data_IF_174760107275
#
_entry.id   IF_174760107275
#
_cell.length_a   1.000
_cell.length_b   1.000
_cell.length_c   1.000
_cell.angle_alpha   90.00
_cell.angle_beta   90.00
_cell.angle_gamma   90.00
#
_symmetry.space_group_name_H-M   'P 1'
#
loop_
_entity.id
_entity.type
_entity.pdbx_description
1 polymer ?
#
# COMPACT_ATOMS: atom_id res chain seq x y z
N UNK A 1 25.98 27.21 13.30
CA UNK A 1 25.47 25.98 13.06
C UNK A 1 23.84 25.95 12.85
N UNK A 2 23.63 25.22 11.58
CA UNK A 2 22.60 24.99 11.46
C UNK A 2 21.83 24.14 12.68
N UNK A 3 20.89 24.25 13.39
CA UNK A 3 20.06 23.44 14.23
C UNK A 3 19.46 22.68 13.35
N UNK A 4 19.59 21.81 13.23
CA UNK A 4 18.88 20.49 12.46
C UNK A 4 17.93 20.28 13.07
N UNK A 5 16.29 20.52 12.74
CA UNK A 5 15.59 20.14 13.15
C UNK A 5 15.25 18.76 13.02
N UNK A 6 14.35 18.07 14.32
CA UNK A 6 14.06 16.62 14.29
C UNK A 6 13.30 16.53 12.92
N UNK A 7 13.61 14.86 12.44
CA UNK A 7 12.99 14.65 11.50
C UNK A 7 11.62 13.69 12.03
N UNK A 8 10.82 14.03 11.36
CA UNK A 8 8.70 13.89 11.52
C UNK A 8 9.06 12.51 11.15
N UNK A 9 8.41 11.41 11.53
CA UNK A 9 7.49 10.06 10.78
C UNK A 9 6.39 10.67 9.81
N UNK A 10 6.26 9.56 9.08
CA UNK A 10 5.43 9.77 7.86
C UNK A 10 4.05 9.09 8.25
N UNK A 11 2.82 9.73 8.02
CA UNK A 11 1.67 9.45 8.25
C UNK A 11 1.60 7.58 8.08
N UNK A 12 2.14 7.12 7.01
CA UNK A 12 2.24 5.39 7.63
C UNK A 12 3.19 4.91 8.39
N UNK A 13 4.20 5.54 8.59
CA UNK A 13 4.90 5.11 10.13
C UNK A 13 4.44 5.56 10.67
N UNK A 14 3.43 6.54 11.64
CA UNK A 14 2.49 6.81 12.70
C UNK A 14 1.48 5.61 12.47
N UNK A 15 0.89 5.70 11.60
CA UNK A 15 -0.20 4.71 11.03
C UNK A 15 0.11 3.11 11.82
N UNK A 16 1.21 3.11 11.35
CA UNK A 16 1.98 1.69 11.42
C UNK A 16 1.71 1.25 13.04
N UNK A 17 2.84 2.20 13.72
CA UNK A 17 3.22 2.28 14.99
C UNK A 17 1.95 2.55 15.75
N UNK A 18 0.91 3.16 15.49
CA UNK A 18 -0.05 4.24 16.03
C UNK A 18 -0.85 2.25 16.03
N UNK A 19 -1.25 1.63 15.51
CA UNK A 19 -1.85 -0.12 15.10
C UNK A 19 -1.24 -0.80 16.30
N UNK A 20 0.32 -1.24 16.19
CA UNK A 20 1.09 -1.76 16.84
C UNK A 20 0.06 -1.20 18.43
N UNK A 21 0.74 -0.05 18.89
CA UNK A 21 0.35 0.26 20.18
C UNK A 21 -1.10 -0.04 20.45
N UNK A 22 -1.92 0.46 19.78
CA UNK A 22 -3.82 0.07 19.97
C UNK A 22 -3.60 -1.51 20.18
N UNK A 23 -2.86 -2.35 19.22
CA UNK A 23 -3.37 -4.12 19.72
C UNK A 23 -2.78 -4.31 21.15
N UNK A 24 -1.80 -3.23 21.45
CA UNK A 24 -0.61 -4.32 22.61
C UNK A 24 -1.94 -3.50 24.03
N UNK A 25 -2.67 -2.46 23.91
CA UNK A 25 -3.57 -1.68 24.50
C UNK A 25 -4.86 -2.40 24.98
N UNK A 26 -5.62 -2.82 23.59
CA UNK A 26 -6.43 -3.63 23.16
C UNK A 26 -6.08 -4.89 24.05
N UNK A 27 -5.38 -5.68 23.45
CA UNK A 27 -4.68 -7.26 24.10
C UNK A 27 -5.48 -6.87 25.42
N UNK A 28 -3.91 -5.93 26.14
CA UNK A 28 -4.43 -6.07 27.62
C UNK A 28 -5.33 -5.86 28.39
N UNK A 29 -6.13 -4.71 27.41
CA UNK A 29 -7.68 -3.82 28.27
C UNK A 29 -8.99 -4.93 27.93
N UNK A 30 -9.07 -5.81 26.90
CA UNK A 30 -9.68 -7.08 26.75
C UNK A 30 -10.58 -7.70 27.92
N UNK A 31 -11.74 -7.94 28.17
CA UNK A 31 -12.40 -8.56 29.42
C UNK A 31 -12.72 -10.03 28.66
N UNK A 32 -12.50 -11.32 29.38
CA UNK A 32 -11.50 -11.28 30.06
C UNK A 32 -9.88 -11.30 30.01
N UNK A 33 -9.27 -10.41 29.94
CA UNK A 33 -7.87 -10.44 30.39
C UNK A 33 -7.14 -10.90 30.95
N UNK A 34 -7.12 -12.59 30.79
CA UNK A 34 -6.19 -12.81 31.62
C UNK A 34 -4.54 -12.55 32.38
N UNK A 35 -4.02 -11.78 31.64
CA UNK A 35 -2.91 -11.06 31.85
C UNK A 35 -3.12 -9.92 32.46
N UNK A 36 -4.05 -9.33 32.08
CA UNK A 36 -4.83 -8.13 32.83
C UNK A 36 -4.64 -8.35 34.74
N UNK A 37 -5.67 -9.35 34.66
CA UNK A 37 -6.36 -9.99 36.04
C UNK A 37 -5.05 -10.03 36.41
N UNK A 38 -4.01 -11.04 36.10
CA UNK A 38 -3.47 -12.04 37.21
C UNK A 38 -2.16 -10.07 37.86
N UNK A 39 -1.54 -9.30 36.69
CA UNK A 39 -0.95 -8.12 37.04
C UNK A 39 -1.92 -7.38 38.40
N UNK A 40 -2.78 -7.45 37.71
CA UNK A 40 -3.62 -5.85 38.70
C UNK A 40 -4.50 -6.68 39.92
N UNK A 41 -4.27 -8.20 40.16
CA UNK A 41 -4.37 -9.10 41.31
C UNK A 41 -2.81 -8.73 42.27
N UNK A 42 -1.91 -8.10 41.75
CA UNK A 42 -1.17 -7.49 42.45
C UNK A 42 -0.28 -9.65 43.09
N UNK A 43 -0.35 -10.21 42.16
CA UNK A 43 -0.03 -12.02 42.59
C UNK A 43 1.14 -12.09 41.75
N UNK A 44 2.32 -12.65 42.41
CA UNK A 44 3.01 -13.43 41.42
C UNK A 44 2.43 -13.98 40.07
N UNK A 45 3.80 -13.58 38.49
CA UNK A 45 3.38 -14.08 37.66
C UNK A 45 3.78 -15.56 37.59
N UNK A 46 2.47 -16.36 37.04
CA UNK A 46 3.05 -17.67 37.59
C UNK A 46 4.18 -18.21 35.66
N UNK A 47 5.31 -19.23 36.18
CA UNK A 47 5.84 -19.14 35.29
C UNK A 47 5.59 -19.82 33.59
N UNK A 48 4.78 -20.15 33.61
CA UNK A 48 3.92 -20.55 32.33
C UNK A 48 3.13 -19.98 31.77
N UNK A 49 2.73 -18.62 32.37
CA UNK A 49 1.86 -17.36 31.75
C UNK A 49 3.12 -16.66 30.87
N UNK A 50 4.28 -16.70 30.95
CA UNK A 50 5.37 -15.34 30.33
C UNK A 50 5.51 -15.74 28.75
N UNK A 51 4.91 -17.24 28.45
CA UNK A 51 5.72 -17.15 27.10
C UNK A 51 3.98 -16.26 26.33
N UNK A 52 3.10 -16.69 26.69
CA UNK A 52 1.53 -16.09 26.58
C UNK A 52 1.57 -13.99 26.69
N UNK A 53 2.45 -14.16 27.49
CA UNK A 53 2.66 -12.60 27.97
C UNK A 53 3.48 -11.86 26.60
N UNK A 54 4.68 -12.53 26.59
CA UNK A 54 6.11 -12.11 25.73
C UNK A 54 4.73 -12.18 24.25
N UNK A 55 4.12 -12.85 23.79
CA UNK A 55 3.76 -13.69 22.42
C UNK A 55 2.77 -12.51 22.48
N UNK A 56 1.58 -12.19 23.47
CA UNK A 56 0.48 -11.12 23.12
C UNK A 56 0.90 -9.92 23.31
N UNK A 57 1.97 -9.08 24.47
CA UNK A 57 1.63 -7.84 24.55
C UNK A 57 2.83 -7.45 24.23
N UNK A 58 4.54 -8.36 24.58
CA UNK A 58 5.75 -7.43 24.16
C UNK A 58 6.07 -7.99 22.83
N UNK A 59 5.77 -8.58 22.13
CA UNK A 59 6.17 -9.22 20.74
C UNK A 59 5.95 -8.41 19.80
N UNK A 60 4.68 -7.99 19.61
CA UNK A 60 4.21 -7.07 19.02
C UNK A 60 5.15 -5.65 18.59
N UNK A 61 5.41 -5.24 19.45
CA UNK A 61 6.67 -4.09 19.89
C UNK A 61 7.95 -4.34 19.39
N UNK A 62 8.32 -5.62 19.70
CA UNK A 62 9.80 -5.71 19.26
C UNK A 62 10.03 -6.24 18.52
N UNK A 63 9.05 -7.13 17.38
CA UNK A 63 8.94 -7.84 15.98
C UNK A 63 9.21 -6.30 15.30
N UNK A 64 8.33 -5.64 15.71
CA UNK A 64 7.94 -4.73 14.24
C UNK A 64 9.34 -3.19 15.03
N UNK A 65 10.10 -3.40 16.03
CA UNK A 65 11.20 -2.38 16.11
C UNK A 65 12.68 -3.30 15.14
N UNK A 66 12.65 -4.48 15.68
CA UNK A 66 13.67 -4.88 14.84
C UNK A 66 13.39 -5.12 13.26
N UNK A 67 12.28 -5.10 13.00
CA UNK A 67 12.05 -4.81 11.45
C UNK A 67 12.30 -3.49 11.06
N UNK A 68 11.39 -2.66 11.63
CA UNK A 68 11.50 -1.24 11.29
C UNK A 68 11.19 -0.09 12.25
N UNK A 69 12.19 -0.02 13.04
CA UNK A 69 12.33 0.76 14.28
C UNK A 69 12.55 2.29 13.78
N UNK A 70 11.56 3.39 14.53
CA UNK A 70 11.67 4.39 13.76
C UNK A 70 12.83 5.24 13.77
N UNK A 71 13.52 5.80 12.88
CA UNK A 71 14.80 6.34 12.81
C UNK A 71 15.49 7.17 13.85
N UNK A 72 16.47 6.82 14.55
CA UNK A 72 17.21 7.52 15.37
C UNK A 72 17.10 9.07 15.25
N UNK A 73 16.61 9.60 16.83
CA UNK A 73 16.29 11.12 16.65
C UNK A 73 14.85 11.83 16.20
N UNK A 74 14.38 11.04 15.73
CA UNK A 74 12.84 11.14 15.62
C UNK A 74 11.84 11.54 16.97
N UNK A 75 10.91 12.23 16.85
CA UNK A 75 10.07 12.44 18.17
C UNK A 75 9.29 10.90 18.05
N UNK A 76 9.44 10.07 16.95
CA UNK A 76 8.29 8.95 17.20
C UNK A 76 9.37 7.98 17.99
N UNK A 77 10.55 8.21 17.19
CA UNK A 77 11.87 7.16 18.16
C UNK A 77 11.80 7.65 19.40
N UNK A 78 12.02 8.20 20.17
CA UNK A 78 11.89 8.67 21.43
C UNK A 78 10.97 8.92 22.04
N UNK A 79 9.53 8.09 21.31
CA UNK A 79 8.16 8.24 22.38
C UNK A 79 7.89 6.52 22.46
N UNK A 80 8.36 5.83 21.74
CA UNK A 80 8.19 4.26 21.49
C UNK A 80 9.65 3.79 21.84
N UNK A 81 11.07 3.83 22.17
CA UNK A 81 12.36 3.57 22.95
C UNK A 81 11.98 3.21 23.89
N UNK A 82 11.81 4.20 24.93
CA UNK A 82 11.12 3.42 26.64
C UNK A 82 10.39 2.36 26.35
N UNK A 83 9.06 2.33 26.21
CA UNK A 83 8.56 0.32 25.97
C UNK A 83 9.31 -0.22 25.53
N UNK A 84 10.30 0.00 24.29
CA UNK A 84 10.89 -1.70 23.74
C UNK A 84 12.33 -1.35 24.71
N UNK A 85 12.78 -0.58 25.06
CA UNK A 85 13.85 -0.94 26.69
C UNK A 85 13.53 -1.85 27.67
N UNK A 86 12.31 -1.66 28.34
CA UNK A 86 11.50 -2.26 29.07
C UNK A 86 11.16 -3.53 28.42
N UNK A 87 10.72 -3.36 27.25
CA UNK A 87 10.48 -4.76 26.65
C UNK A 87 11.46 -5.78 27.10
N UNK A 88 12.38 -5.82 26.05
CA UNK A 88 13.51 -6.55 25.80
C UNK A 88 14.67 -6.76 27.05
N UNK A 89 14.43 -5.69 28.36
CA UNK A 89 15.32 -5.91 29.54
C UNK A 89 14.12 -7.17 30.35
N UNK A 90 13.43 -7.44 29.97
CA UNK A 90 12.22 -7.98 31.13
C UNK A 90 12.60 -9.39 31.48
N UNK A 91 12.60 -9.46 32.58
CA UNK A 91 13.43 -10.81 32.96
C UNK A 91 11.90 -11.82 33.24
N UNK A 92 12.07 -12.79 32.07
CA UNK A 92 10.81 -13.39 31.86
C UNK A 92 11.06 -14.82 33.25
N UNK A 93 11.62 -14.83 33.97
CA UNK A 93 11.79 -15.84 35.19
C UNK A 93 11.05 -15.47 36.30
N UNK A 94 11.12 -14.04 36.27
CA UNK A 94 10.75 -13.14 37.55
C UNK A 94 9.24 -13.44 37.96
N UNK A 95 8.94 -13.57 39.00
CA UNK A 95 7.58 -13.41 39.35
C UNK A 95 6.79 -12.14 39.63
N UNK A 96 7.79 -11.04 39.55
CA UNK A 96 7.65 -9.94 39.37
C UNK A 96 6.79 -9.04 37.94
N UNK A 97 5.40 -8.67 38.47
CA UNK A 97 4.43 -8.23 37.58
C UNK A 97 4.44 -6.57 37.36
N UNK A 98 5.50 -5.56 38.47
CA UNK A 98 5.71 -4.56 37.97
C UNK A 98 6.52 -3.97 36.86
N UNK A 99 7.10 -5.19 36.56
CA UNK A 99 7.70 -4.44 35.14
C UNK A 99 6.74 -4.74 33.88
N UNK A 100 5.89 -5.29 33.78
CA UNK A 100 4.67 -5.44 32.92
C UNK A 100 3.55 -4.38 33.04
N UNK A 101 3.13 -3.27 34.39
CA UNK A 101 2.68 -2.36 34.85
C UNK A 101 3.30 -1.60 34.15
N UNK A 102 4.55 -0.95 34.61
CA UNK A 102 5.95 0.15 33.79
C UNK A 102 5.68 0.33 32.48
N UNK A 103 5.99 -0.92 31.68
CA UNK A 103 6.19 -1.49 30.18
C UNK A 103 4.61 -0.98 29.73
N UNK A 104 3.47 -1.07 30.08
CA UNK A 104 1.97 -0.87 29.79
C UNK A 104 1.88 0.89 30.06
N UNK A 105 1.96 1.73 31.00
CA UNK A 105 2.02 2.43 30.99
C UNK A 105 2.84 3.32 30.23
N UNK A 106 3.90 3.01 29.49
CA UNK A 106 4.95 3.45 28.78
C UNK A 106 4.07 3.14 26.88
N UNK A 107 3.76 2.34 27.05
CA UNK A 107 3.18 2.02 25.62
C UNK A 107 1.62 2.63 25.31
N UNK A 108 1.17 2.86 26.93
CA UNK A 108 -0.40 3.65 26.46
C UNK A 108 0.12 5.66 25.96
N UNK A 109 1.01 6.11 26.90
CA UNK A 109 2.02 7.27 27.07
C UNK A 109 2.16 7.67 25.23
N UNK A 110 2.97 6.26 24.75
CA UNK A 110 3.64 6.42 23.57
C UNK A 110 1.96 6.56 22.07
N UNK A 111 1.09 5.25 22.61
CA UNK A 111 0.07 5.61 21.84
C UNK A 111 -0.79 7.18 21.69
N UNK A 112 -0.79 7.17 23.10
CA UNK A 112 -1.46 9.23 23.04
C UNK A 112 -0.67 10.03 22.28
N UNK A 113 0.72 9.76 22.41
CA UNK A 113 1.33 10.84 21.72
C UNK A 113 1.46 10.71 20.04
N UNK A 114 1.06 9.10 19.54
CA UNK A 114 1.28 9.02 17.99
C UNK A 114 -0.49 9.37 17.64
N UNK A 115 -1.66 9.22 17.91
CA UNK A 115 -2.76 9.39 17.62
C UNK A 115 -2.44 11.02 18.09
N UNK A 116 -2.19 11.75 18.96
CA UNK A 116 -2.40 13.67 18.55
C UNK A 116 -1.49 14.03 17.55
N UNK A 117 -0.43 13.25 17.34
CA UNK A 117 0.50 13.00 15.93
C UNK A 117 -0.42 13.56 14.46
N UNK A 118 -0.97 11.98 14.49
CA UNK A 118 -1.75 12.05 13.52
C UNK A 118 -3.01 12.62 13.67
N UNK A 119 -4.13 13.05 14.57
CA UNK A 119 -5.17 13.94 15.11
C UNK A 119 -4.35 15.54 14.13
N UNK A 120 -3.61 15.98 14.79
CA UNK A 120 -3.06 17.44 14.22
C UNK A 120 -2.52 17.29 13.17
N UNK A 121 -2.39 16.13 12.68
CA UNK A 121 -2.03 16.67 10.71
C UNK A 121 -3.26 16.51 9.87
N UNK A 122 -4.81 15.98 10.50
CA UNK A 122 -5.92 15.88 9.65
C UNK A 122 -6.46 17.47 9.85
N UNK A 123 -6.30 18.11 10.80
CA UNK A 123 -6.47 19.17 11.26
C UNK A 123 -5.74 20.62 10.05
N UNK A 124 -4.78 19.99 9.93
CA UNK A 124 -3.71 21.15 8.58
C UNK A 124 -4.03 20.91 7.55
N UNK A 125 -4.73 21.69 6.73
CA UNK A 125 -4.85 21.73 4.84
C UNK A 125 -3.40 21.66 4.48
N UNK A 126 -2.98 20.58 3.81
CA UNK A 126 -2.34 20.18 2.66
C UNK A 126 -0.57 20.68 3.46
N UNK A 127 -0.46 21.47 4.39
CA UNK A 127 0.93 21.47 4.60
C UNK A 127 1.59 20.56 5.79
N UNK A 128 1.56 19.19 4.97
CA UNK A 128 2.48 18.64 5.23
C UNK A 128 3.57 19.01 5.90
N UNK A 129 4.10 18.92 7.31
CA UNK A 129 5.43 19.25 7.92
C UNK A 129 6.86 19.10 7.24
N UNK A 130 7.13 20.20 7.44
CA UNK A 130 8.56 20.43 7.11
C UNK A 130 9.79 19.65 7.37
N UNK A 131 9.43 18.65 8.04
CA UNK A 131 10.15 17.88 8.49
C UNK A 131 9.82 15.97 8.12
N UNK A 132 9.31 15.79 7.14
CA UNK A 132 9.57 14.48 6.47
C UNK A 132 10.55 14.33 5.64
N UNK A 133 10.96 12.84 5.19
CA UNK A 133 12.05 12.59 4.76
C UNK A 133 11.92 11.93 3.37
N UNK A 134 12.86 12.09 2.66
CA UNK A 134 13.25 11.16 1.67
C UNK A 134 13.04 9.55 1.98
N UNK A 135 13.87 9.16 2.72
CA UNK A 135 14.20 7.68 2.97
C UNK A 135 12.75 7.37 3.83
N UNK A 136 12.07 7.74 4.81
CA UNK A 136 10.69 7.87 5.05
C UNK A 136 9.73 7.07 3.94
N UNK A 137 9.71 8.31 3.31
CA UNK A 137 9.20 8.26 1.80
C UNK A 137 9.47 7.10 0.94
N UNK A 138 10.52 6.75 0.56
CA UNK A 138 10.77 5.60 -0.02
C UNK A 138 10.81 4.11 0.95
N UNK A 139 10.49 4.60 2.17
CA UNK A 139 10.32 2.99 2.80
C UNK A 139 9.21 2.76 2.80
N UNK A 140 8.09 3.58 2.65
CA UNK A 140 6.76 3.47 3.08
C UNK A 140 6.37 2.51 1.56
N UNK A 141 6.68 3.32 0.21
CA UNK A 141 6.90 2.71 -0.94
C UNK A 141 6.99 1.31 -1.14
N UNK A 142 8.52 1.03 -0.49
CA UNK A 142 8.88 -0.28 0.00
C UNK A 142 8.36 -1.17 -0.04
N UNK A 143 7.53 -0.68 1.36
CA UNK A 143 6.32 -1.73 2.11
C UNK A 143 5.02 -1.91 1.31
N UNK A 144 4.54 -0.77 0.77
CA UNK A 144 3.41 -0.60 0.07
C UNK A 144 3.80 -2.02 -1.17
N UNK A 145 4.95 -2.05 -2.04
CA UNK A 145 5.30 -2.62 -2.95
C UNK A 145 4.78 -4.56 -2.42
N UNK A 146 5.87 -4.43 -0.73
CA UNK A 146 5.60 -5.68 -0.89
C UNK A 146 4.92 -6.22 -0.21
N UNK A 147 3.60 -5.50 0.39
CA UNK A 147 2.15 -5.76 0.59
C UNK A 147 1.23 -5.96 -0.78
N UNK A 148 1.42 -5.14 -1.45
CA UNK A 148 0.51 -5.41 -2.81
C UNK A 148 1.02 -6.50 -3.37
N UNK A 149 2.25 -7.06 -3.30
CA UNK A 149 2.91 -8.71 -3.93
C UNK A 149 2.63 -9.46 -2.66
N UNK A 150 2.11 -8.90 -1.74
CA UNK A 150 1.61 -10.66 -0.65
C UNK A 150 0.54 -10.28 -0.99
N UNK A 151 -0.33 -9.35 -1.12
CA UNK A 151 -2.05 -9.63 -0.94
C UNK A 151 -2.21 -10.37 -2.58
N UNK A 152 -1.69 -9.87 -3.81
CA UNK A 152 -1.75 -10.69 -4.30
C UNK A 152 -1.85 -12.18 -4.96
N UNK A 153 -0.33 -12.61 -3.84
CA UNK A 153 0.03 -14.12 -3.88
C UNK A 153 -1.05 -14.64 -2.64
N UNK A 154 -1.48 -14.27 -1.64
CA UNK A 154 -2.30 -15.03 -0.67
C UNK A 154 -3.74 -14.78 -1.10
N UNK A 155 -4.18 -13.45 -2.05
CA UNK A 155 -5.68 -13.42 -2.56
C UNK A 155 -6.60 -15.01 -2.84
N UNK A 156 -5.71 -15.94 -4.11
CA UNK A 156 -5.59 -17.64 -4.45
C UNK A 156 -5.59 -17.96 -3.45
N UNK A 157 -5.00 -17.93 -2.50
CA UNK A 157 -5.32 -19.13 -1.41
C UNK A 157 -6.11 -19.07 -0.66
N UNK A 158 -6.66 -17.97 0.06
CA UNK A 158 -7.96 -17.71 0.46
C UNK A 158 -8.90 -18.11 -0.24
N UNK A 159 -8.96 -18.26 -1.75
CA UNK A 159 -10.19 -18.87 -2.23
C UNK A 159 -10.06 -20.37 -2.15
N UNK A 160 -8.88 -21.04 -2.23
CA UNK A 160 -8.41 -22.65 -2.19
C UNK A 160 -8.44 -23.12 -1.09
N UNK A 161 -8.42 -22.38 0.18
CA UNK A 161 -8.95 -22.87 1.40
C UNK A 161 -10.46 -22.96 1.67
N UNK A 162 -11.37 -21.94 1.22
CA UNK A 162 -12.33 -22.19 1.18
C UNK A 162 -13.21 -23.03 0.30
N UNK A 163 -12.63 -23.73 -1.43
CA UNK A 163 -12.66 -24.89 -1.46
C UNK A 163 -12.17 -26.24 -0.66
N UNK A 164 -11.60 -26.27 -0.57
CA UNK A 164 -10.85 -27.48 -0.02
C UNK A 164 -11.57 -27.60 1.62
N UNK A 165 -11.86 -26.46 2.02
CA UNK A 165 -12.64 -26.72 3.95
C UNK A 165 -14.35 -27.42 3.15
N UNK A 166 -14.67 -26.88 2.06
CA UNK A 166 -15.78 -27.07 2.14
C UNK A 166 -16.18 -28.96 1.13
N UNK A 167 -14.52 -29.12 0.40
CA UNK A 167 -14.71 -30.57 0.23
C UNK A 167 -14.20 -31.48 1.21
N UNK A 168 -13.54 -31.13 2.24
CA UNK A 168 -13.38 -32.17 3.32
C UNK A 168 -14.28 -31.94 4.28
N UNK A 169 -15.30 -31.10 4.30
CA UNK A 169 -16.60 -31.36 5.01
C UNK A 169 -17.76 -31.90 4.06
N UNK A 170 -17.31 -32.13 2.89
CA UNK A 170 -18.30 -33.12 2.04
C UNK A 170 -18.19 -34.41 2.27
N UNK A 171 -16.73 -34.56 2.28
CA UNK A 171 -16.22 -35.94 2.71
C UNK A 171 -16.56 -36.58 4.22
N UNK A 172 -16.64 -35.72 4.96
CA UNK A 172 -16.63 -36.08 6.33
C UNK A 172 -18.72 -36.40 6.49
N UNK A 173 -19.10 -35.36 6.10
CA UNK A 173 -20.41 -35.59 5.75
C UNK A 173 -21.60 -36.78 5.21
N UNK A 174 -20.69 -36.84 4.05
CA UNK A 174 -20.38 -38.19 3.07
C UNK A 174 -19.86 -39.48 3.67
N UNK A 175 -18.80 -39.84 4.90
CA UNK A 175 -18.45 -40.42 5.70
C UNK A 175 -19.32 -41.09 6.95
N UNK A 176 -20.17 -39.89 7.20
CA UNK A 176 -21.26 -40.33 8.65
C UNK A 176 -22.17 -40.50 7.97
N UNK A 177 -22.76 -40.11 6.75
CA UNK A 177 -24.12 -40.19 6.03
C UNK A 177 -25.19 -39.34 6.51
N UNK A 178 -24.36 -38.21 6.76
CA UNK A 178 -24.82 -37.20 7.39
C UNK A 178 -25.79 -35.88 5.82
N UNK A 179 -25.75 -34.80 6.15
CA UNK A 179 -26.47 -34.38 4.89
C UNK A 179 -25.30 -33.26 4.43
N UNK A 180 -24.66 -33.36 3.06
CA UNK A 180 -23.55 -32.65 2.56
C UNK A 180 -23.80 -31.17 2.93
N UNK A 181 -22.37 -30.22 3.33
CA UNK A 181 -22.84 -28.65 3.81
C UNK A 181 -23.83 -28.43 2.29
N UNK A 182 -24.07 -27.45 2.96
CA UNK A 182 -24.76 -26.44 1.99
C UNK A 182 -24.04 -25.94 0.40
N UNK A 183 -24.61 -25.98 -0.30
CA UNK A 183 -23.66 -25.27 -2.16
C UNK A 183 -23.63 -23.82 -1.98
N UNK A 184 -24.36 -23.17 -1.86
CA UNK A 184 -24.15 -21.58 -1.68
C UNK A 184 -22.63 -21.07 -0.51
N UNK A 185 -21.96 -20.15 -0.85
CA UNK A 185 -21.14 -19.33 0.06
C UNK A 185 -21.96 -17.84 0.26
N UNK A 186 -22.05 -17.24 1.24
CA UNK A 186 -22.74 -16.21 1.65
C UNK A 186 -20.96 -15.40 1.44
N UNK A 187 -21.06 -14.50 0.40
CA UNK A 187 -20.00 -13.62 0.28
C UNK A 187 -19.74 -12.56 1.24
N UNK A 188 -20.27 -12.18 2.44
CA UNK A 188 -20.20 -11.34 3.34
C UNK A 188 -20.00 -12.15 4.78
N UNK A 189 -20.44 -13.29 5.00
CA UNK A 189 -20.46 -14.34 6.30
C UNK A 189 -19.23 -14.86 6.04
N UNK A 190 -19.52 -14.89 4.89
CA UNK A 190 -18.26 -16.47 4.30
C UNK A 190 -18.86 -17.80 4.74
N UNK A 191 -20.11 -17.75 5.22
CA UNK A 191 -20.55 -19.24 5.71
C UNK A 191 -21.09 -19.76 4.69
N UNK A 192 -21.72 -21.11 4.57
CA UNK A 192 -22.10 -21.83 3.79
C UNK A 192 -23.44 -21.87 3.92
N UNK A 193 -24.24 -21.23 2.79
CA UNK A 193 -26.28 -21.55 3.05
C UNK A 193 -26.67 -22.07 1.89
N UNK A 194 -28.01 -22.44 2.22
CA UNK A 194 -28.85 -23.30 1.15
C UNK A 194 -29.36 -22.45 0.22
N UNK A 195 -29.47 -21.07 0.53
CA UNK A 195 -30.15 -20.65 -0.43
C UNK A 195 -30.04 -19.57 -1.45
N UNK A 196 -29.96 -19.74 -2.98
CA UNK A 196 -29.62 -18.58 -3.80
C UNK A 196 -30.00 -17.21 -3.45
N UNK A 197 -28.95 -15.97 -3.64
CA UNK A 197 -29.08 -14.32 -3.37
C UNK A 197 -28.51 -13.90 -4.05
N UNK A 198 -28.77 -12.16 -3.88
CA UNK A 198 -27.59 -11.66 -4.69
C UNK A 198 -26.25 -11.51 -3.94
N UNK A 199 -26.25 -11.95 -2.48
CA UNK A 199 -25.05 -12.01 -1.72
C UNK A 199 -24.64 -13.33 -1.91
N UNK A 200 -24.79 -14.18 -2.80
CA UNK A 200 -24.41 -15.89 -2.51
C UNK A 200 -23.63 -16.29 -3.88
N UNK A 201 -22.87 -17.25 -3.69
CA UNK A 201 -22.33 -17.66 -5.17
C UNK A 201 -21.95 -19.37 -4.72
N UNK A 202 -22.03 -20.09 -5.87
CA UNK A 202 -22.43 -21.51 -5.89
C UNK A 202 -20.69 -22.13 -5.67
N UNK A 203 -20.33 -22.43 -4.28
CA UNK A 203 -18.95 -23.42 -4.67
C UNK A 203 -18.13 -23.87 -5.62
N UNK A 204 -19.34 -24.68 -6.75
CA UNK A 204 -18.98 -24.74 -7.89
C UNK A 204 -18.05 -23.87 -9.01
N UNK A 205 -19.06 -23.06 -8.65
CA UNK A 205 -18.35 -21.67 -9.57
C UNK A 205 -17.33 -20.96 -9.47
N UNK A 206 -17.11 -20.88 -8.21
CA UNK A 206 -16.38 -20.31 -7.22
C UNK A 206 -14.76 -21.19 -8.23
N UNK A 207 -15.03 -22.54 -7.82
CA UNK A 207 -14.33 -23.52 -7.96
C UNK A 207 -13.97 -23.32 -9.45
N UNK A 208 -14.75 -23.09 -10.80
CA UNK A 208 -14.83 -23.11 -11.94
C UNK A 208 -13.61 -21.86 -11.97
N UNK A 209 -14.22 -20.79 -11.44
CA UNK A 209 -13.23 -19.24 -11.43
C UNK A 209 -11.83 -19.38 -11.24
N UNK A 210 -11.08 -20.50 -9.96
CA UNK A 210 -10.54 -20.33 -9.36
C UNK A 210 -9.47 -21.22 -9.18
N UNK A 211 -9.85 -22.58 -9.28
CA UNK A 211 -9.10 -23.59 -9.76
C UNK A 211 -8.34 -23.89 -11.05
N UNK A 212 -7.05 -23.65 -10.96
CA UNK A 212 -6.46 -24.02 -12.00
C UNK A 212 -6.43 -25.33 -12.66
N UNK A 213 -7.24 -26.43 -12.15
CA UNK A 213 -7.05 -27.60 -12.67
C UNK A 213 -6.08 -28.83 -11.77
N UNK A 214 -5.45 -28.16 -10.41
CA UNK A 214 -4.80 -29.09 -9.63
C UNK A 214 -5.83 -29.78 -8.21
N UNK A 215 -5.38 -30.86 -8.18
CA UNK A 215 -6.48 -30.83 -7.21
C UNK A 215 -6.50 -30.84 -5.63
N UNK A 216 -5.19 -30.12 -5.27
CA UNK A 216 -5.13 -30.11 -3.88
C UNK A 216 -4.93 -28.94 -3.12
N UNK A 217 -4.82 -28.26 -2.50
CA UNK A 217 -3.60 -26.86 -1.68
C UNK A 217 -2.50 -27.32 -1.53
N UNK A 218 -1.88 -28.51 -1.04
CA UNK A 218 -0.55 -29.14 -0.70
C UNK A 218 -0.01 -28.81 -2.32
N UNK A 219 -0.74 -29.49 -3.59
CA UNK A 219 -0.09 -29.62 -5.01
C UNK A 219 0.07 -27.90 -5.14
N UNK A 220 -0.12 -26.96 -5.16
CA UNK A 220 -0.26 -25.57 -5.15
C UNK A 220 1.06 -24.92 -4.08
N UNK A 221 0.99 -25.25 -3.43
CA UNK A 221 2.24 -24.42 -2.01
C UNK A 221 3.34 -25.91 -2.64
N UNK A 222 3.23 -26.78 -3.70
CA UNK A 222 4.51 -27.42 -3.95
C UNK A 222 4.83 -27.00 -5.04
N UNK A 223 4.66 -26.21 -5.28
CA UNK A 223 4.79 -25.17 -6.96
C UNK A 223 4.68 -25.81 -8.38
N UNK A 224 3.26 -26.44 -8.58
CA UNK A 224 2.71 -26.89 -9.67
C UNK A 224 2.99 -25.80 -10.83
N UNK A 225 3.27 -25.76 -12.11
CA UNK A 225 3.36 -24.73 -12.84
C UNK A 225 1.85 -24.36 -13.42
N UNK A 226 1.04 -25.05 -13.00
CA UNK A 226 -0.16 -25.36 -13.07
C UNK A 226 -1.36 -23.96 -12.17
N UNK A 227 -0.66 -24.06 -10.96
CA UNK A 227 -0.83 -23.38 -10.36
C UNK A 227 -0.96 -21.94 -10.44
N UNK A 228 0.09 -21.40 -10.67
CA UNK A 228 0.60 -20.51 -11.39
C UNK A 228 -0.08 -19.41 -12.48
N UNK A 229 -0.94 -20.36 -12.81
CA UNK A 229 -1.61 -20.21 -14.79
C UNK A 229 -3.40 -19.91 -14.06
N UNK A 230 -4.13 -20.10 -12.93
CA UNK A 230 -5.39 -19.79 -12.43
C UNK A 230 -5.59 -18.59 -12.93
N UNK A 231 -7.21 -18.53 -13.71
CA UNK A 231 -7.69 -17.38 -14.15
C UNK A 231 -7.68 -16.03 -13.49
N UNK A 232 -8.15 -16.41 -12.36
CA UNK A 232 -8.17 -15.47 -11.10
C UNK A 232 -6.98 -14.79 -11.14
N UNK A 233 -5.58 -15.17 -10.68
CA UNK A 233 -4.30 -14.78 -10.63
C UNK A 233 -4.28 -13.21 -11.12
N UNK A 234 -4.96 -13.25 -12.44
CA UNK A 234 -4.93 -12.20 -13.42
C UNK A 234 -5.97 -11.38 -12.83
N UNK A 235 -6.75 -11.13 -12.19
CA UNK A 235 -7.63 -10.28 -11.62
C UNK A 235 -7.12 -9.57 -10.34
N UNK A 236 -6.01 -10.83 -9.17
CA UNK A 236 -5.67 -9.90 -8.54
C UNK A 236 -4.46 -9.22 -8.52
N UNK A 237 -3.58 -9.92 -9.95
CA UNK A 237 -2.56 -8.56 -10.76
C UNK A 237 -3.17 -7.57 -10.82
N UNK A 238 -4.08 -7.41 -11.56
CA UNK A 238 -4.90 -6.00 -12.37
C UNK A 238 -5.19 -5.26 -10.80
N UNK A 239 -5.81 -5.75 -9.94
CA UNK A 239 -5.72 -4.91 -8.60
C UNK A 239 -4.73 -4.38 -8.07
N UNK A 240 -3.69 -5.18 -7.63
CA UNK A 240 -2.64 -4.96 -7.38
C UNK A 240 -1.54 -3.85 -7.90
N UNK A 241 -1.38 -3.55 -9.24
CA UNK A 241 -0.45 -3.43 -10.43
C UNK A 241 -1.51 -1.60 -10.19
N UNK A 242 -2.96 -1.73 -10.39
CA UNK A 242 -3.76 -0.32 -10.42
C UNK A 242 -3.76 0.49 -9.19
N UNK A 243 -3.72 -0.42 -8.07
CA UNK A 243 -3.17 0.30 -6.87
C UNK A 243 -1.88 1.49 -6.66
N UNK A 244 -0.81 -0.04 -6.89
CA UNK A 244 0.00 0.97 -6.67
C UNK A 244 0.85 2.17 -7.69
N UNK A 245 0.26 1.76 -9.04
CA UNK A 245 0.65 3.15 -9.83
C UNK A 245 -0.59 4.04 -9.27
N UNK A 246 -1.55 4.32 -8.95
CA UNK A 246 -1.99 5.33 -8.37
C UNK A 246 -1.58 5.56 -7.51
N UNK A 247 -0.82 4.89 -6.42
CA UNK A 247 0.09 5.46 -5.26
C UNK A 247 0.96 6.35 -5.70
N UNK A 248 1.32 5.57 -6.62
CA UNK A 248 2.86 6.26 -7.27
C UNK A 248 2.83 7.32 -7.97
N UNK A 249 1.65 7.56 -8.75
CA UNK A 249 1.45 8.96 -9.79
C UNK A 249 0.58 10.00 -8.57
N UNK A 250 -0.30 9.38 -7.59
CA UNK A 250 -0.79 10.57 -6.64
C UNK A 250 -0.32 10.98 -5.38
N UNK A 251 0.46 10.15 -4.67
CA UNK A 251 0.91 10.12 -3.36
C UNK A 251 2.54 10.43 -3.58
N UNK A 252 3.27 8.68 -4.29
CA UNK A 252 4.96 8.98 -3.70
C UNK A 252 5.62 10.05 -4.92
N UNK A 253 5.46 9.94 -6.01
CA UNK A 253 5.98 10.81 -6.83
C UNK A 253 5.97 12.60 -6.31
N UNK A 254 4.82 12.48 -6.16
CA UNK A 254 4.72 14.32 -6.17
C UNK A 254 4.83 14.62 -4.19
N UNK A 255 5.16 13.83 -3.46
CA UNK A 255 5.84 13.71 -2.15
C UNK A 255 7.43 14.21 -2.21
N UNK A 256 7.67 13.00 -3.08
CA UNK A 256 9.69 12.83 -3.41
C UNK A 256 9.55 14.39 -4.43
N UNK A 257 9.27 14.59 -5.04
CA UNK A 257 9.14 15.74 -6.09
C UNK A 257 9.56 17.13 -5.17
N UNK A 258 8.22 17.29 -4.09
CA UNK A 258 8.41 18.23 -3.11
C UNK A 258 9.78 18.25 -1.58
N UNK A 259 9.80 16.82 -1.81
CA UNK A 259 11.31 16.65 -0.83
C UNK A 259 12.32 17.11 -1.34
N UNK A 260 12.18 16.85 -2.77
CA UNK A 260 13.31 17.23 -3.73
C UNK A 260 13.79 18.86 -4.01
N UNK A 261 13.16 19.51 -4.09
CA UNK A 261 12.63 20.95 -4.38
C UNK A 261 12.40 20.80 -6.02
N UNK A 262 11.73 19.25 -6.74
CA UNK A 262 11.78 19.41 -7.66
C UNK A 262 10.04 19.36 -8.95
N UNK A 263 9.96 19.02 -9.74
CA UNK A 263 9.02 19.35 -10.27
C UNK A 263 8.43 17.14 -10.09
N UNK A 264 7.09 17.26 -9.92
CA UNK A 264 6.80 15.71 -10.38
C UNK A 264 7.33 15.31 -11.41
N UNK A 265 7.49 16.26 -12.83
CA UNK A 265 7.91 15.35 -13.77
C UNK A 265 9.50 14.90 -14.15
N UNK A 266 10.15 15.87 -13.29
CA UNK A 266 11.13 15.54 -12.81
C UNK A 266 11.59 14.06 -12.11
N UNK A 267 10.78 13.67 -11.21
CA UNK A 267 10.85 12.46 -10.56
C UNK A 267 10.42 11.06 -11.59
N UNK A 268 11.33 10.60 -11.94
CA UNK A 268 11.92 9.75 -12.80
C UNK A 268 11.92 8.41 -12.48
N UNK A 269 10.99 7.20 -13.18
CA UNK A 269 11.37 5.55 -12.35
C UNK A 269 10.68 4.91 -13.49
N UNK A 270 12.07 4.01 -14.67
CA UNK A 270 11.72 3.01 -15.44
C UNK A 270 10.83 2.05 -14.50
N UNK A 271 10.78 1.48 -13.63
CA UNK A 271 10.22 0.31 -12.92
C UNK A 271 8.69 0.51 -12.64
N UNK A 272 8.12 1.98 -12.34
CA UNK A 272 6.98 2.59 -11.96
C UNK A 272 6.68 2.57 -14.00
N UNK A 273 7.62 3.30 -14.57
CA UNK A 273 6.77 3.45 -16.06
C UNK A 273 6.32 2.11 -16.92
N UNK A 274 6.80 0.65 -16.55
CA UNK A 274 6.73 -0.39 -16.71
C UNK A 274 5.60 -0.94 -16.35
N UNK A 275 5.45 -1.01 -14.92
CA UNK A 275 4.13 -1.24 -14.54
C UNK A 275 2.73 0.01 -14.82
N UNK A 276 3.35 1.23 -15.02
CA UNK A 276 2.24 1.79 -15.76
C UNK A 276 1.43 1.50 -16.84
N UNK A 277 2.44 0.49 -18.21
CA UNK A 277 1.87 0.10 -19.12
C UNK A 277 1.31 -1.75 -18.46
N UNK A 278 1.95 -2.25 -17.72
CA UNK A 278 1.33 -2.98 -17.35
C UNK A 278 -0.25 -2.78 -16.83
N UNK A 279 -0.65 -1.41 -16.42
CA UNK A 279 -1.61 -0.93 -15.88
C UNK A 279 -2.64 -1.13 -16.76
N UNK A 280 -2.25 -0.25 -18.01
CA UNK A 280 -3.03 0.08 -18.81
C UNK A 280 -3.35 -0.81 -19.59
N UNK A 281 -2.61 -2.28 -19.62
CA UNK A 281 -3.14 -3.72 -20.48
C UNK A 281 -4.18 -4.30 -19.34
N UNK A 282 -4.30 -4.22 -18.44
CA UNK A 282 -4.98 -4.76 -17.09
C UNK A 282 -6.27 -3.91 -17.55
N UNK A 283 -6.55 -3.07 -17.46
CA UNK A 283 -7.45 -1.85 -17.95
C UNK A 283 -7.93 -1.91 -19.05
N UNK A 284 -7.28 -1.55 -19.59
CA UNK A 284 -7.60 -1.56 -21.33
C UNK A 284 -7.96 -2.73 -22.37
N UNK A 285 -6.93 -3.68 -22.06
CA UNK A 285 -6.58 -4.83 -22.75
C UNK A 285 -6.87 -6.36 -21.73
N UNK A 286 -8.17 -5.93 -20.82
CA UNK A 286 -8.68 -7.36 -19.97
C UNK A 286 -7.17 -8.08 -19.37
N UNK A 287 -6.44 -7.38 -19.68
CA UNK A 287 -5.02 -8.17 -19.17
C UNK A 287 -4.25 -8.64 -19.96
N UNK A 288 -4.47 -8.94 -21.07
CA UNK A 288 -3.81 -9.36 -22.51
C UNK A 288 -2.54 -8.15 -23.05
N UNK A 289 -1.87 -8.78 -23.17
CA UNK A 289 -0.02 -7.89 -22.95
C UNK A 289 -0.15 -7.23 -24.35
N UNK A 290 -0.05 -6.09 -24.53
CA UNK A 290 -0.10 -5.42 -26.10
C UNK A 290 1.33 -5.02 -26.37
N UNK A 291 1.66 -4.63 -27.58
CA UNK A 291 3.20 -4.24 -28.14
C UNK A 291 3.49 -3.36 -27.09
N UNK A 292 3.29 -2.31 -26.23
CA UNK A 292 3.47 -1.59 -25.49
C UNK A 292 4.11 -2.25 -23.91
N UNK A 293 3.82 -2.62 -22.95
CA UNK A 293 4.32 -3.74 -22.27
C UNK A 293 5.08 -5.03 -22.48
N UNK A 294 4.54 -5.59 -23.43
CA UNK A 294 5.94 -6.31 -24.35
C UNK A 294 7.49 -5.77 -24.53
N UNK A 295 7.78 -4.55 -24.49
CA UNK A 295 8.83 -3.51 -24.58
C UNK A 295 8.90 -2.62 -23.86
N UNK A 296 8.62 -3.46 -22.26
CA UNK A 296 9.08 -3.08 -20.88
C UNK A 296 10.64 -3.19 -20.82
N UNK A 297 11.15 -2.34 -20.29
CA UNK A 297 12.84 -2.20 -20.13
C UNK A 297 13.28 -3.10 -19.38
N UNK A 298 12.48 -3.28 -18.09
CA UNK A 298 12.89 -3.97 -16.65
C UNK A 298 12.32 -5.14 -16.54
N UNK A 299 10.64 -4.81 -16.49
CA UNK A 299 10.10 -6.33 -16.20
C UNK A 299 9.38 -6.62 -17.69
N UNK A 300 10.13 -7.38 -18.12
CA UNK A 300 10.47 -7.98 -19.51
C UNK A 300 9.35 -9.57 -19.43
N UNK A 301 8.07 -9.63 -18.61
CA UNK A 301 7.36 -10.46 -18.67
C UNK A 301 6.71 -11.30 -18.63
N UNK A 302 6.19 -10.70 -20.35
CA UNK A 302 4.91 -10.98 -21.02
C UNK A 302 5.39 -10.44 -22.49
N UNK A 303 4.99 -11.75 -23.56
CA UNK A 303 4.90 -11.02 -25.10
C UNK A 303 3.99 -10.72 -25.57
N UNK A 304 3.81 -9.84 -26.79
CA UNK A 304 2.39 -9.75 -27.20
C UNK A 304 1.64 -10.56 -27.26
N UNK A 305 -0.24 -10.39 -27.06
CA UNK A 305 -1.02 -11.98 -26.57
C UNK A 305 -1.16 -12.94 -25.24
N UNK A 306 0.12 -12.88 -24.64
CA UNK A 306 0.03 -13.21 -23.32
C UNK A 306 -0.99 -13.49 -22.63
N UNK A 307 -2.17 -13.80 -21.47
CA UNK A 307 -3.14 -13.31 -20.46
C UNK A 307 -1.40 -12.98 -19.32
N UNK A 308 -1.72 -11.60 -18.69
CA UNK A 308 -0.65 -11.22 -17.97
C UNK A 308 -1.10 -11.88 -16.55
N UNK A 309 -0.38 -13.00 -16.65
CA UNK A 309 -0.77 -13.97 -15.21
C UNK A 309 0.80 -13.41 -14.48
N UNK A 310 1.42 -12.76 -13.72
CA UNK A 310 3.10 -12.70 -13.11
C UNK A 310 2.94 -13.99 -12.50
N UNK A 311 4.08 -15.23 -12.69
CA UNK A 311 5.29 -16.22 -11.87
C UNK A 311 5.38 -15.45 -10.53
N UNK A 312 5.69 -16.98 -9.67
CA UNK A 312 6.71 -16.73 -8.56
C UNK A 312 7.92 -15.91 -8.91
N UNK A 313 8.49 -15.96 -10.53
CA UNK A 313 10.02 -15.73 -10.47
C UNK A 313 9.75 -14.30 -11.02
N UNK A 314 8.47 -14.14 -11.52
CA UNK A 314 8.09 -12.00 -11.86
C UNK A 314 8.28 -11.12 -10.53
N UNK A 315 7.48 -12.01 -9.36
CA UNK A 315 7.60 -11.05 -8.77
C UNK A 315 9.01 -10.85 -7.66
N UNK A 316 9.61 -12.02 -7.88
CA UNK A 316 11.34 -11.90 -7.02
C UNK A 316 11.40 -10.82 -8.07
N UNK A 317 11.77 -10.75 -9.34
CA UNK A 317 12.40 -9.98 -10.60
C UNK A 317 11.57 -8.27 -10.17
N UNK A 318 10.57 -8.04 -9.68
CA UNK A 318 9.85 -6.88 -9.04
C UNK A 318 10.61 -6.43 -7.91
N UNK A 319 10.76 -7.61 -7.07
CA UNK A 319 10.92 -7.00 -5.54
C UNK A 319 12.96 -6.65 -5.35
N UNK A 320 13.42 -7.47 -6.60
CA UNK A 320 15.06 -7.11 -6.71
C UNK A 320 15.03 -5.72 -7.65
N UNK A 321 14.13 -5.69 -8.71
CA UNK A 321 14.01 -4.16 -9.30
C UNK A 321 13.55 -3.29 -8.60
N UNK A 322 12.58 -3.16 -7.60
CA UNK A 322 12.65 -1.99 -6.21
C UNK A 322 13.50 -1.66 -5.16
N UNK A 323 14.27 -3.06 -5.19
CA UNK A 323 15.43 -2.75 -4.47
C UNK A 323 16.60 -1.73 -4.98
N UNK A 324 16.82 -2.15 -6.28
CA UNK A 324 17.47 -1.31 -7.32
C UNK A 324 17.55 0.19 -7.68
N UNK A 325 15.64 0.26 -7.45
CA UNK A 325 14.93 2.02 -8.03
C UNK A 325 15.26 2.28 -6.76
N UNK A 326 14.64 2.47 -5.49
CA UNK A 326 15.15 3.15 -4.18
C UNK A 326 16.01 3.72 -4.23
N UNK A 327 17.23 3.42 -4.41
CA UNK A 327 18.47 4.71 -3.84
C UNK A 327 18.52 5.31 -5.24
N UNK A 328 17.66 5.23 -6.32
CA UNK A 328 17.95 6.07 -7.43
C UNK A 328 16.92 7.37 -7.35
N UNK A 329 15.58 6.95 -6.75
CA UNK A 329 14.72 7.90 -6.16
C UNK A 329 15.53 8.59 -4.95
N UNK A 330 16.51 8.43 -4.06
CA UNK A 330 16.73 8.94 -3.09
C UNK A 330 17.34 10.12 -3.80
N UNK A 331 18.01 10.02 -4.72
CA UNK A 331 18.80 11.28 -5.02
C UNK A 331 17.91 12.41 -5.86
N UNK A 332 18.12 13.90 -6.03
CA UNK A 332 17.65 14.54 -6.50
C UNK A 332 17.38 14.46 -7.87
N UNK A 333 16.24 14.31 -8.57
CA UNK A 333 16.02 14.42 -10.07
C UNK A 333 16.95 15.49 -11.07
N UNK A 334 16.91 14.63 -12.41
CA UNK A 334 17.95 15.86 -12.52
C UNK A 334 16.73 16.47 -13.86
N UNK A 335 16.73 17.92 -14.03
CA UNK A 335 15.57 18.47 -14.58
C UNK A 335 15.32 18.35 -15.73
N UNK A 336 14.14 17.83 -16.30
CA UNK A 336 14.16 17.82 -17.89
C UNK A 336 14.20 18.78 -18.40
N UNK A 337 14.53 19.05 -19.82
CA UNK A 337 14.37 19.48 -20.74
C UNK A 337 13.04 20.50 -21.25
N UNK A 338 12.73 21.18 -20.77
CA UNK A 338 11.41 21.70 -20.73
C UNK A 338 11.40 22.07 -22.15
N UNK A 339 10.25 21.58 -22.76
CA UNK A 339 10.29 22.05 -24.80
C UNK A 339 10.41 23.52 -24.40
N UNK A 340 10.16 24.58 -24.95
CA UNK A 340 10.36 26.02 -25.04
C UNK A 340 8.89 26.27 -25.05
N UNK A 341 8.12 25.17 -25.87
CA UNK A 341 6.98 25.43 -26.05
C UNK A 341 5.90 24.50 -25.72
N UNK A 342 4.69 24.46 -24.69
CA UNK A 342 3.78 23.06 -24.41
C UNK A 342 2.55 23.86 -25.20
N UNK A 343 2.07 22.19 -25.38
CA UNK A 343 0.50 22.53 -25.70
C UNK A 343 -0.66 22.73 -24.82
N UNK A 344 -1.83 23.81 -24.83
CA UNK A 344 -2.37 24.32 -24.30
C UNK A 344 -3.60 23.70 -24.64
N UNK A 345 -4.42 23.25 -23.99
CA UNK A 345 -5.66 22.14 -23.76
C UNK A 345 -6.76 22.96 -23.72
N UNK A 346 -7.57 23.22 -24.55
CA UNK A 346 -8.86 23.81 -24.20
C UNK A 346 -9.99 23.70 -24.98
N UNK A 347 -11.31 23.67 -24.59
CA UNK A 347 -12.49 23.53 -25.33
C UNK A 347 -13.10 25.29 -25.08
N UNK A 348 -12.78 25.04 -26.62
CA UNK A 348 -13.64 26.91 -27.53
C UNK A 348 -15.17 26.41 -27.78
N UNK A 349 -15.91 27.66 -28.36
CA UNK A 349 -16.98 27.61 -29.91
C UNK A 349 -15.91 27.46 -31.09
N UNK A 350 -16.51 26.61 -31.79
CA UNK A 350 -15.94 26.15 -33.51
C UNK A 350 -16.06 27.42 -33.91
N UNK A 351 -16.73 28.35 -33.99
CA UNK A 351 -16.73 29.45 -34.58
C UNK A 351 -15.98 30.76 -33.83
N UNK A 352 -15.60 30.95 -32.31
CA UNK A 352 -14.75 31.40 -32.13
C UNK A 352 -13.04 30.70 -32.68
N UNK A 353 -12.49 29.68 -32.75
CA UNK A 353 -11.93 29.07 -33.60
C UNK A 353 -11.58 30.07 -35.32
N UNK A 354 -12.86 30.04 -35.62
CA UNK A 354 -12.46 30.15 -37.50
C UNK A 354 -12.19 31.57 -37.41
N UNK A 355 -12.89 32.76 -36.69
CA UNK A 355 -12.90 34.22 -35.90
C UNK A 355 -11.14 34.09 -35.70
N UNK A 356 -10.82 33.90 -34.65
CA UNK A 356 -9.54 33.66 -34.50
C UNK A 356 -8.45 33.32 -35.21
N UNK A 357 -8.80 32.75 -36.50
CA UNK A 357 -7.68 31.92 -37.40
C UNK A 357 -7.56 32.94 -38.23
N UNK A 358 -9.28 33.53 -38.78
CA UNK A 358 -9.37 34.37 -39.63
C UNK A 358 -8.29 35.94 -39.28
N UNK A 359 -8.64 36.35 -37.86
CA UNK A 359 -7.99 37.73 -37.28
C UNK A 359 -6.42 37.40 -37.19
N UNK A 360 -5.76 36.02 -37.33
CA UNK A 360 -4.59 35.67 -37.31
C UNK A 360 -4.11 36.11 -38.62
N UNK A 361 -4.53 35.57 -39.15
CA UNK A 361 -3.87 35.32 -40.64
C UNK A 361 -4.46 37.15 -40.97
N UNK A 362 -5.45 37.58 -41.20
CA UNK A 362 -5.24 39.25 -41.55
C UNK A 362 -4.24 40.07 -40.98
N UNK A 363 -3.60 39.77 -39.57
CA UNK A 363 -2.73 39.93 -39.04
C UNK A 363 -1.12 39.67 -39.34
N UNK A 364 -1.33 38.45 -40.53
CA UNK A 364 -0.26 37.97 -40.93
C UNK A 364 0.88 36.64 -40.30
N UNK A 365 0.26 36.65 -38.77
CA UNK A 365 0.54 35.55 -38.00
C UNK A 365 -0.12 34.15 -38.07
N UNK A 366 0.78 33.44 -37.76
CA UNK A 366 0.51 32.35 -37.44
C UNK A 366 0.11 31.85 -36.38
N UNK A 367 -1.09 30.81 -36.01
CA UNK A 367 -2.81 30.38 -35.05
C UNK A 367 -1.51 30.09 -34.23
N UNK A 368 -0.57 29.85 -33.55
CA UNK A 368 0.33 29.48 -32.70
C UNK A 368 1.48 30.97 -31.92
N UNK A 369 1.60 31.76 -33.26
CA UNK A 369 2.37 33.47 -33.05
C UNK A 369 1.12 34.18 -32.02
N UNK A 370 -0.03 34.11 -33.29
CA UNK A 370 -1.51 34.85 -32.45
C UNK A 370 -1.97 34.11 -31.22
N UNK A 371 -1.64 32.41 -30.71
CA UNK A 371 -1.92 32.22 -29.55
C UNK A 371 -1.27 32.85 -28.39
N UNK A 372 -0.32 32.79 -28.47
CA UNK A 372 1.32 33.58 -27.97
C UNK A 372 0.88 34.34 -27.45
N UNK A 373 0.45 35.78 -28.74
CA UNK A 373 0.30 37.16 -28.26
C UNK A 373 -1.02 37.06 -27.77
N UNK A 374 -1.83 36.84 -27.55
CA UNK A 374 -3.34 36.25 -27.30
C UNK A 374 -3.30 36.28 -25.54
N UNK A 375 -2.54 35.00 -24.87
CA UNK A 375 -2.31 35.02 -24.11
C UNK A 375 -1.44 35.86 -23.28
N UNK A 376 -0.17 36.19 -23.38
CA UNK A 376 0.34 37.40 -23.04
C UNK A 376 -0.28 38.27 -23.15
N UNK A 377 -1.08 39.15 -23.69
CA UNK A 377 -1.82 40.42 -23.63
C UNK A 377 -2.82 40.03 -21.99
N UNK A 378 -3.59 38.78 -22.33
CA UNK A 378 -4.43 38.23 -21.12
C UNK A 378 -3.65 38.38 -20.07
N UNK A 379 -2.29 38.21 -19.98
CA UNK A 379 -1.44 38.16 -18.56
C UNK A 379 -0.97 39.44 -18.32
N UNK A 380 -0.67 40.29 -19.46
CA UNK A 380 -0.63 41.47 -19.16
C UNK A 380 -1.32 42.28 -18.39
N UNK A 381 -2.73 42.41 -18.94
CA UNK A 381 -4.22 42.46 -18.48
C UNK A 381 -4.89 42.45 -17.17
N UNK A 382 -4.25 41.30 -16.83
CA UNK A 382 -4.74 40.49 -15.98
C UNK A 382 -3.75 40.90 -14.63
N UNK A 383 -2.42 41.20 -14.87
CA UNK A 383 -1.46 41.62 -13.67
C UNK A 383 -1.02 42.74 -13.21
N UNK A 384 -2.19 43.58 -14.26
CA UNK A 384 -2.58 44.98 -14.07
C UNK A 384 -2.25 45.70 -12.38
N UNK A 385 -2.13 47.20 -12.12
CA UNK A 385 -2.11 47.25 -10.96
C UNK A 385 -3.32 47.55 -10.07
N UNK A 386 -4.62 46.61 -10.15
CA UNK A 386 -5.60 46.39 -9.67
C UNK A 386 -5.92 45.66 -8.73
N UNK A 387 -5.07 44.81 -8.63
CA UNK A 387 -5.16 43.23 -7.94
C UNK A 387 -4.81 43.33 -6.36
N UNK A 388 -4.88 44.48 -5.96
CA UNK A 388 -4.92 44.47 -4.13
C UNK A 388 -6.40 45.33 -3.93
N UNK A 389 -7.17 44.17 -4.12
CA UNK A 389 -8.58 44.89 -3.53
C UNK A 389 -9.75 43.63 -2.47
#
# INVERSE_FOLDING_TARGET
MAISLPAVATEAELTRWGKVLEQIVTTYDMKPSGVRLLVESGKPVPPHAWPVINLAIMAPLVDLWQANAPRTGSQLYEWIRPAYAVAIALDQTSPDSTPIVEFMALVRDAREKVQNATASESNQTEDLTDETTVDGVLKDLELDVKLAVLSARLGHNGIMHLIDRRIAEAGRAATRREQPPPPQLDLVSLESVDQLSYRTMSHAEIRTMADPGVMTTEEFIAGDQLADRAPILKYFASLWVTHLITQWDELYRPLLARLHGADPDDVVSELFADLNKFRQDYVHNRGVATSRSSKNKRLNWFSRGDAMIPTSANYDQLLHELHRELPLLAHQPVPKARPNRSAIKGEVPTELVKLFEKAAGARGLGVSAALEAAIKNWIDESDGPGGQA
#
